data_IF_769356339960
#
_entry.id   IF_769356339960
#
_cell.length_a   1.000
_cell.length_b   1.000
_cell.length_c   1.000
_cell.angle_alpha   90.00
_cell.angle_beta   90.00
_cell.angle_gamma   90.00
#
_symmetry.space_group_name_H-M   'P 1'
#
loop_
_entity.id
_entity.type
_entity.pdbx_description
1 polymer ?
#
# COMPACT_ATOMS: atom_id res chain seq x y z
N UNK A 1 63.69 13.15 38.52
CA UNK A 1 63.55 12.43 37.17
C UNK A 1 62.10 12.86 37.45
N UNK A 2 61.36 13.15 37.36
CA UNK A 2 59.57 13.10 37.06
C UNK A 2 59.32 12.69 36.00
N UNK A 3 58.22 12.26 35.20
CA UNK A 3 57.80 12.56 34.34
C UNK A 3 56.40 12.91 34.40
N UNK A 4 55.95 13.39 33.52
CA UNK A 4 54.68 14.31 33.74
C UNK A 4 53.79 13.30 33.35
N UNK A 5 52.65 13.71 33.83
CA UNK A 5 51.27 12.77 33.62
C UNK A 5 50.29 13.83 32.26
N UNK A 6 50.27 12.65 31.47
CA UNK A 6 49.16 13.52 30.19
C UNK A 6 47.85 12.85 30.62
N UNK A 7 46.78 14.10 30.92
CA UNK A 7 45.66 14.14 30.88
C UNK A 7 45.04 13.67 29.48
N UNK A 8 44.04 12.45 29.66
CA UNK A 8 43.23 11.98 28.38
C UNK A 8 41.77 12.80 29.05
N UNK A 9 42.13 13.96 27.74
CA UNK A 9 40.42 14.25 27.32
C UNK A 9 39.43 13.57 26.78
N UNK A 10 38.79 13.08 27.69
CA UNK A 10 37.22 12.78 26.50
C UNK A 10 36.34 13.72 25.91
N UNK A 11 37.00 13.53 24.51
CA UNK A 11 35.96 14.47 23.85
C UNK A 11 34.62 13.90 24.15
N UNK A 12 33.68 14.36 24.43
CA UNK A 12 32.16 13.97 23.87
C UNK A 12 31.63 13.97 23.00
N UNK A 13 31.94 13.27 21.72
CA UNK A 13 31.01 13.84 20.35
C UNK A 13 30.15 13.54 20.46
N UNK A 14 28.99 14.50 20.33
CA UNK A 14 27.41 14.68 20.42
C UNK A 14 27.40 13.95 19.07
N UNK A 15 26.54 12.45 19.13
CA UNK A 15 26.19 12.11 18.66
C UNK A 15 24.18 12.79 18.00
N UNK A 16 24.65 14.06 17.32
CA UNK A 16 22.95 14.33 16.79
C UNK A 16 22.81 13.19 16.03
N UNK A 17 21.93 12.58 16.21
CA UNK A 17 20.86 11.70 15.72
C UNK A 17 20.41 12.01 14.78
N UNK A 18 20.74 11.85 13.44
CA UNK A 18 19.86 11.64 12.32
C UNK A 18 18.61 10.86 12.15
N UNK A 19 17.58 12.09 13.45
CA UNK A 19 16.51 11.37 13.00
C UNK A 19 16.13 11.47 11.75
N UNK A 20 16.27 10.22 10.82
CA UNK A 20 15.42 10.09 9.54
C UNK A 20 13.97 10.25 10.30
N UNK A 21 13.48 11.69 9.53
CA UNK A 21 12.19 11.76 9.10
C UNK A 21 11.28 10.68 8.51
N UNK A 22 11.02 9.68 8.97
CA UNK A 22 9.83 8.80 8.92
C UNK A 22 9.23 9.19 7.56
N UNK A 23 9.04 9.37 6.85
CA UNK A 23 7.29 10.10 6.00
C UNK A 23 6.30 8.48 6.31
N UNK A 24 5.55 9.37 6.87
CA UNK A 24 4.52 7.82 7.53
C UNK A 24 4.50 7.27 6.05
N UNK A 25 4.58 5.60 6.24
CA UNK A 25 4.42 4.62 4.88
C UNK A 25 2.80 4.44 5.33
N UNK A 26 2.01 3.94 4.04
CA UNK A 26 0.96 3.53 4.13
C UNK A 26 1.10 1.89 4.82
N UNK A 27 -0.04 2.16 5.95
CA UNK A 27 -0.35 0.86 6.58
C UNK A 27 -1.17 0.15 5.88
N UNK A 28 -0.75 -1.17 5.72
CA UNK A 28 -1.34 -2.26 5.06
C UNK A 28 -1.46 -3.38 5.95
N UNK A 29 -3.03 -3.62 5.98
CA UNK A 29 -3.53 -4.50 7.00
C UNK A 29 -4.07 -5.73 5.95
N UNK A 30 -3.72 -7.34 5.77
CA UNK A 30 -4.52 -8.12 5.34
C UNK A 30 -5.61 -8.67 5.57
N UNK A 31 -6.80 -8.59 5.17
CA UNK A 31 -7.99 -8.46 5.80
C UNK A 31 -8.61 -9.97 5.38
N UNK A 32 -9.24 -10.57 6.40
CA UNK A 32 -9.99 -11.84 5.72
C UNK A 32 -11.33 -11.93 5.35
N UNK A 33 -11.48 -12.80 3.86
CA UNK A 33 -12.83 -12.87 3.62
C UNK A 33 -13.34 -14.18 3.14
N UNK A 34 -14.20 -13.88 3.04
CA UNK A 34 -15.72 -15.20 2.23
C UNK A 34 -15.82 -14.79 0.86
N UNK A 35 -16.21 -16.26 0.23
CA UNK A 35 -16.63 -16.13 -1.65
C UNK A 35 -15.41 -16.61 -2.06
N UNK A 36 -14.47 -17.37 -1.80
CA UNK A 36 -13.80 -18.23 -2.47
C UNK A 36 -14.18 -19.58 -2.71
N UNK A 37 -14.20 -19.93 -4.16
CA UNK A 37 -14.92 -20.56 -5.18
C UNK A 37 -14.34 -21.57 -5.66
N UNK A 38 -12.70 -22.25 -5.46
CA UNK A 38 -12.31 -22.75 -5.81
C UNK A 38 -11.27 -22.73 -4.83
N UNK A 39 -10.27 -24.45 -4.93
CA UNK A 39 -8.92 -24.85 -4.20
C UNK A 39 -7.80 -25.11 -5.65
N UNK A 40 -7.33 -24.18 -5.24
CA UNK A 40 -6.06 -24.44 -6.57
C UNK A 40 -4.34 -24.17 -6.28
N UNK A 41 -4.07 -24.60 -4.63
CA UNK A 41 -3.20 -24.55 -4.00
C UNK A 41 -3.13 -25.95 -3.43
N UNK A 42 -2.19 -27.03 -3.94
CA UNK A 42 -1.34 -28.72 -3.52
C UNK A 42 -0.64 -28.37 -2.19
N UNK A 43 -1.25 -29.08 -1.23
CA UNK A 43 -0.52 -29.31 -0.03
C UNK A 43 -0.52 -30.88 0.42
N UNK A 44 0.13 -30.87 1.36
CA UNK A 44 0.61 -32.10 1.81
C UNK A 44 0.98 -33.59 1.10
N UNK A 45 0.74 -34.78 1.46
CA UNK A 45 1.33 -35.53 0.46
C UNK A 45 0.50 -36.41 0.10
N UNK A 46 0.55 -36.90 -1.55
CA UNK A 46 -0.26 -37.01 -2.59
C UNK A 46 -0.92 -36.51 -3.68
N UNK A 47 -1.25 -36.92 -4.36
CA UNK A 47 -1.50 -36.07 -6.05
C UNK A 47 -2.34 -35.07 -6.08
N UNK A 48 -1.57 -34.14 -6.90
CA UNK A 48 -1.96 -32.30 -7.07
C UNK A 48 -3.63 -32.91 -6.46
N UNK A 49 -4.33 -33.79 -7.49
CA UNK A 49 -5.84 -33.76 -7.33
C UNK A 49 -6.44 -34.35 -6.16
N UNK A 50 -5.77 -35.01 -5.01
CA UNK A 50 -6.26 -35.39 -3.81
C UNK A 50 -6.55 -33.84 -3.02
N UNK A 51 -5.68 -32.86 -3.43
CA UNK A 51 -5.51 -31.90 -2.29
C UNK A 51 -6.11 -29.81 -3.25
N UNK A 52 -6.54 -30.46 -4.18
CA UNK A 52 -7.26 -29.12 -5.06
C UNK A 52 -8.44 -29.38 -5.53
N UNK A 53 -9.08 -28.34 -6.05
CA UNK A 53 -10.61 -28.74 -6.86
C UNK A 53 -10.38 -28.02 -7.63
N UNK A 54 -9.32 -27.20 -8.24
CA UNK A 54 -9.60 -26.73 -9.75
C UNK A 54 -7.87 -26.43 -9.68
N UNK A 55 -7.91 -26.26 -10.87
CA UNK A 55 -6.24 -25.89 -11.43
C UNK A 55 -6.47 -23.76 -11.67
N UNK A 56 -4.87 -23.62 -11.49
CA UNK A 56 -4.77 -22.31 -11.63
C UNK A 56 -5.50 -21.61 -13.29
N UNK A 57 -4.84 -22.34 -14.23
CA UNK A 57 -5.19 -22.32 -15.64
C UNK A 57 -6.95 -23.03 -16.21
N UNK A 58 -7.05 -23.09 -17.39
CA UNK A 58 -7.98 -23.18 -18.12
C UNK A 58 -8.54 -24.84 -17.63
N UNK A 59 -7.66 -25.76 -17.35
CA UNK A 59 -7.47 -27.09 -17.04
C UNK A 59 -7.99 -27.91 -18.23
N UNK A 60 -7.34 -27.70 -19.56
CA UNK A 60 -7.57 -28.47 -20.68
C UNK A 60 -6.50 -29.78 -20.60
N UNK A 61 -6.95 -30.68 -20.96
CA UNK A 61 -6.48 -31.87 -20.91
C UNK A 61 -5.03 -32.22 -20.92
N UNK A 62 -3.83 -30.84 -21.73
CA UNK A 62 -2.62 -30.91 -21.84
C UNK A 62 -2.05 -29.75 -20.89
N UNK A 63 -3.19 -28.86 -20.37
CA UNK A 63 -2.71 -27.61 -19.51
C UNK A 63 -3.62 -27.78 -18.18
N UNK A 64 -2.67 -28.12 -17.26
CA UNK A 64 -3.65 -28.31 -15.87
C UNK A 64 -2.71 -28.22 -15.11
N UNK A 65 -2.22 -26.80 -14.43
CA UNK A 65 -1.63 -26.45 -13.39
C UNK A 65 -1.88 -25.86 -12.26
N UNK A 66 -1.46 -26.37 -11.14
CA UNK A 66 -1.33 -25.70 -9.45
C UNK A 66 -0.66 -25.39 -9.16
N UNK A 67 -0.51 -23.85 -8.11
CA UNK A 67 0.04 -23.29 -7.15
C UNK A 67 0.20 -24.83 -6.10
N UNK A 68 1.97 -24.64 -5.60
CA UNK A 68 1.67 -25.73 -4.47
C UNK A 68 2.57 -25.11 -3.19
N UNK A 69 2.15 -25.42 -1.75
CA UNK A 69 2.53 -24.76 -0.80
C UNK A 69 3.69 -25.38 -0.22
N UNK A 70 4.64 -24.88 0.73
CA UNK A 70 5.76 -25.66 1.05
C UNK A 70 5.42 -27.34 1.86
N UNK A 71 4.24 -27.24 2.54
CA UNK A 71 4.09 -28.89 2.72
C UNK A 71 3.65 -30.05 1.90
N UNK A 72 3.64 -29.55 0.29
CA UNK A 72 3.48 -30.46 -0.84
C UNK A 72 4.32 -31.61 -1.23
N UNK A 73 3.95 -32.78 -1.11
CA UNK A 73 5.13 -33.94 -1.55
C UNK A 73 4.15 -34.74 -2.50
N UNK A 74 4.62 -34.75 -3.83
CA UNK A 74 3.67 -35.47 -4.74
C UNK A 74 4.10 -36.97 -4.95
N UNK A 75 3.85 -37.73 -5.36
CA UNK A 75 3.31 -39.49 -4.79
C UNK A 75 5.11 -39.88 -5.29
N UNK A 76 5.66 -39.55 -6.59
CA UNK A 76 6.96 -39.91 -6.17
C UNK A 76 8.06 -39.40 -5.10
N UNK A 77 7.74 -38.73 -4.02
CA UNK A 77 8.31 -37.80 -2.78
C UNK A 77 9.36 -36.68 -3.61
N UNK A 78 8.78 -36.25 -4.61
CA UNK A 78 9.38 -34.46 -5.20
C UNK A 78 8.71 -33.58 -4.80
N UNK A 79 9.61 -32.43 -4.05
CA UNK A 79 8.91 -31.47 -3.56
C UNK A 79 9.30 -30.28 -4.46
N UNK A 80 8.36 -29.12 -4.42
CA UNK A 80 8.76 -27.52 -5.35
C UNK A 80 10.52 -27.64 -4.32
N UNK A 81 11.04 -26.81 -5.09
CA UNK A 81 11.90 -26.04 -4.71
C UNK A 81 12.03 -24.86 -4.11
N UNK A 82 10.69 -23.72 -4.70
CA UNK A 82 10.09 -22.45 -4.56
C UNK A 82 8.70 -23.05 -4.38
N UNK A 83 7.95 -22.49 -3.26
CA UNK A 83 6.36 -22.36 -3.15
C UNK A 83 6.14 -21.61 -2.31
N UNK A 84 4.22 -21.56 -2.23
CA UNK A 84 3.90 -21.04 -1.71
C UNK A 84 3.89 -21.35 0.23
N UNK A 85 3.82 -20.42 0.75
CA UNK A 85 3.91 -20.83 2.40
C UNK A 85 2.69 -20.84 2.76
N UNK A 86 3.19 -22.26 3.88
CA UNK A 86 1.98 -22.81 4.09
C UNK A 86 0.97 -22.28 4.98
N UNK A 87 1.96 -21.09 5.82
CA UNK A 87 0.18 -20.44 6.32
C UNK A 87 0.01 -19.09 5.74
N UNK A 88 -0.33 -19.29 4.43
CA UNK A 88 -0.51 -17.98 3.63
C UNK A 88 -0.27 -16.76 3.84
N UNK A 89 0.70 -16.36 4.38
CA UNK A 89 1.45 -15.18 4.54
C UNK A 89 2.44 -14.88 3.34
N UNK A 90 1.91 -13.57 2.33
CA UNK A 90 2.56 -12.87 2.08
C UNK A 90 3.18 -11.95 1.83
N UNK A 91 4.37 -11.80 2.11
CA UNK A 91 4.85 -10.13 2.31
C UNK A 91 5.11 -9.30 0.92
N UNK A 92 4.50 -8.57 0.49
CA UNK A 92 4.90 -8.31 -1.13
C UNK A 92 6.29 -7.92 -1.20
N UNK A 93 7.21 -8.64 -2.41
CA UNK A 93 8.46 -8.15 -2.59
C UNK A 93 8.46 -6.55 -3.66
N UNK A 94 7.37 -6.54 -3.92
CA UNK A 94 7.21 -4.93 -4.55
C UNK A 94 6.86 -3.59 -3.79
N UNK A 95 5.97 -4.00 -3.15
CA UNK A 95 5.58 -3.20 -2.32
C UNK A 95 6.07 -3.73 -0.53
N UNK A 96 6.79 -2.20 0.10
CA UNK A 96 7.81 -2.62 0.94
C UNK A 96 6.22 -2.35 2.02
N UNK A 97 5.86 -2.93 2.86
CA UNK A 97 4.62 -3.50 4.31
C UNK A 97 3.49 -3.45 3.73
N UNK A 98 3.29 -4.17 2.49
CA UNK A 98 2.03 -4.95 2.15
C UNK A 98 2.08 -6.14 2.24
N UNK A 99 1.48 -6.95 3.14
CA UNK A 99 1.40 -8.50 3.09
C UNK A 99 0.13 -8.69 2.78
N UNK A 100 -0.49 -9.83 2.74
CA UNK A 100 -1.67 -10.38 1.99
C UNK A 100 -1.62 -11.81 3.00
N UNK A 101 -3.32 -12.02 3.28
CA UNK A 101 -3.38 -13.64 4.37
C UNK A 101 -4.03 -14.10 3.05
N UNK A 102 -3.58 -15.31 2.15
CA UNK A 102 -4.02 -16.16 1.57
C UNK A 102 -5.34 -17.43 2.73
N UNK A 103 -6.38 -17.46 2.18
CA UNK A 103 -7.00 -18.82 3.32
C UNK A 103 -6.10 -20.40 2.56
N UNK A 104 -6.35 -20.82 3.75
CA UNK A 104 -5.98 -22.36 4.42
C UNK A 104 -6.06 -23.42 2.35
N UNK A 105 -4.84 -23.78 2.12
CA UNK A 105 -5.11 -24.78 1.35
C UNK A 105 -5.47 -26.09 1.22
N UNK A 106 -6.01 -26.15 2.13
CA UNK A 106 -7.51 -27.19 2.79
C UNK A 106 -8.52 -26.59 2.50
N UNK A 107 -8.59 -25.79 1.95
CA UNK A 107 -9.90 -25.19 1.61
C UNK A 107 -9.92 -24.54 0.49
N UNK A 108 -11.45 -23.71 0.00
CA UNK A 108 -11.31 -22.99 -1.04
C UNK A 108 -10.41 -21.65 -0.72
N UNK A 109 -9.79 -21.07 -1.86
CA UNK A 109 -8.52 -20.25 -1.55
C UNK A 109 -8.56 -19.44 -3.14
N UNK A 110 -9.22 -19.50 -3.80
CA UNK A 110 -9.51 -18.72 -4.57
C UNK A 110 -10.93 -18.44 -5.37
N UNK A 111 -10.88 -17.02 -5.70
CA UNK A 111 -12.24 -16.43 -6.33
C UNK A 111 -11.70 -17.16 -7.56
N UNK A 112 -12.22 -17.98 -8.01
CA UNK A 112 -11.87 -18.85 -9.27
C UNK A 112 -13.06 -18.27 -10.47
N UNK A 113 -12.45 -17.80 -11.43
CA UNK A 113 -13.59 -17.25 -12.77
C UNK A 113 -12.83 -17.44 -13.75
N UNK A 114 -13.62 -18.93 -14.76
CA UNK A 114 -13.05 -19.31 -15.95
C UNK A 114 -14.75 -19.44 -16.77
N UNK A 115 -14.15 -18.85 -17.58
CA UNK A 115 -15.29 -18.37 -18.76
C UNK A 115 -15.64 -16.82 -18.09
N UNK A 116 -16.55 -16.17 -19.15
CA UNK A 116 -17.35 -14.67 -18.64
C UNK A 116 -18.43 -15.11 -17.08
N UNK A 117 -18.19 -14.36 -16.33
CA UNK A 117 -18.56 -14.34 -15.36
C UNK A 117 -18.21 -13.49 -14.04
N UNK A 118 -18.55 -13.59 -13.09
CA UNK A 118 -18.74 -12.24 -11.86
C UNK A 118 -18.50 -13.01 -10.78
N UNK A 119 -17.46 -12.51 -9.85
CA UNK A 119 -17.50 -13.48 -8.23
C UNK A 119 -17.25 -12.25 -7.09
N UNK A 120 -17.55 -12.76 -5.48
CA UNK A 120 -17.29 -11.49 -4.85
C UNK A 120 -16.70 -11.83 -3.62
N UNK A 121 -15.74 -11.40 -3.18
CA UNK A 121 -15.27 -11.42 -1.79
C UNK A 121 -15.83 -10.47 -0.74
N UNK A 122 -16.48 -11.15 0.37
CA UNK A 122 -16.98 -10.17 1.06
C UNK A 122 -16.20 -10.36 2.36
N UNK A 123 -15.50 -8.83 3.42
CA UNK A 123 -14.84 -8.61 4.68
C UNK A 123 -15.47 -9.03 5.86
N UNK A 124 -14.99 -10.00 6.44
CA UNK A 124 -15.61 -10.58 7.17
C UNK A 124 -15.55 -9.35 8.78
N UNK A 125 -14.69 -8.27 8.37
CA UNK A 125 -14.90 -7.22 9.43
C UNK A 125 -14.52 -6.16 8.33
N UNK A 126 -15.43 -5.12 8.20
CA UNK A 126 -15.38 -3.90 7.25
C UNK A 126 -14.56 -3.34 7.54
N UNK A 127 -13.97 -2.57 6.51
CA UNK A 127 -12.90 -1.45 7.20
C UNK A 127 -12.50 -0.55 6.26
N UNK A 128 -12.28 0.64 6.79
CA UNK A 128 -11.89 2.20 6.21
C UNK A 128 -11.14 2.15 5.56
N UNK A 129 -10.59 2.34 4.48
CA UNK A 129 -8.98 2.61 3.84
C UNK A 129 -9.26 3.98 2.83
N UNK A 130 -7.62 4.07 2.04
CA UNK A 130 -7.47 4.88 1.28
C UNK A 130 -7.18 4.07 -0.45
N UNK A 131 -6.88 2.83 -0.14
CA UNK A 131 -6.60 1.65 -1.10
C UNK A 131 -7.21 0.55 -0.47
N UNK A 132 -7.56 -0.59 -1.66
CA UNK A 132 -8.06 -1.72 -1.98
C UNK A 132 -6.95 -2.49 -2.73
N UNK A 133 -5.69 -3.29 -2.25
CA UNK A 133 -5.36 -4.19 -2.69
C UNK A 133 -5.71 -5.64 -3.16
N UNK A 134 -6.00 -5.86 -4.36
CA UNK A 134 -6.40 -7.79 -4.59
C UNK A 134 -4.83 -8.57 -4.81
N UNK A 135 -4.64 -9.48 -4.10
CA UNK A 135 -3.47 -10.17 -4.67
C UNK A 135 -4.22 -11.22 -5.81
N UNK A 136 -4.19 -11.36 -7.20
CA UNK A 136 -4.47 -11.65 -7.97
C UNK A 136 -3.17 -12.06 -9.17
N UNK A 137 -3.88 -12.90 -10.08
CA UNK A 137 -3.16 -13.55 -11.70
C UNK A 137 -4.18 -14.49 -12.14
N UNK A 138 -3.82 -14.21 -13.41
CA UNK A 138 -4.01 -14.78 -14.56
C UNK A 138 -3.72 -16.01 -15.13
N UNK A 139 -4.68 -17.05 -15.34
CA UNK A 139 -3.81 -18.30 -16.09
C UNK A 139 -3.99 -18.14 -17.49
N UNK A 140 -3.27 -18.35 -18.01
CA UNK A 140 -3.57 -18.87 -20.06
C UNK A 140 -3.79 -17.09 -20.25
N UNK A 141 -3.11 -15.89 -20.00
CA UNK A 141 -2.99 -14.54 -20.31
C UNK A 141 -4.18 -14.42 -21.00
N UNK A 142 -4.20 -13.06 -20.70
CA UNK A 142 -4.89 -12.09 -21.63
C UNK A 142 -4.80 -10.23 -21.49
N UNK A 143 -5.01 -9.66 -21.90
CA UNK A 143 -4.65 -7.96 -22.15
C UNK A 143 -6.31 -7.52 -21.62
N UNK A 144 -7.19 -8.42 -21.80
CA UNK A 144 -8.57 -8.39 -22.10
C UNK A 144 -8.79 -7.39 -20.30
N UNK A 145 -9.49 -6.14 -20.19
CA UNK A 145 -9.83 -5.56 -19.04
C UNK A 145 -10.67 -6.57 -17.90
N UNK A 146 -11.08 -6.63 -16.76
CA UNK A 146 -12.05 -6.84 -15.62
C UNK A 146 -12.34 -5.54 -15.48
N UNK A 147 -13.43 -5.74 -14.75
CA UNK A 147 -14.71 -4.88 -13.92
C UNK A 147 -14.04 -5.35 -12.64
N UNK A 148 -13.61 -3.98 -11.83
CA UNK A 148 -13.53 -4.46 -10.00
C UNK A 148 -14.48 -3.69 -9.42
N UNK A 149 -15.45 -4.02 -8.60
CA UNK A 149 -16.35 -2.93 -7.58
C UNK A 149 -15.96 -3.25 -6.31
N UNK A 150 -15.62 -2.16 -5.67
CA UNK A 150 -15.66 -2.07 -4.19
C UNK A 150 -16.96 -1.50 -3.48
N UNK A 151 -18.03 -2.25 -2.93
CA UNK A 151 -19.01 -1.83 -2.57
C UNK A 151 -18.69 -1.34 -0.75
N UNK A 152 -19.29 -0.14 -0.43
CA UNK A 152 -19.39 0.09 1.02
C UNK A 152 -20.38 -0.28 1.93
N UNK A 153 -20.27 -0.33 3.64
CA UNK A 153 -21.53 -0.56 3.79
C UNK A 153 -22.54 0.31 4.06
N UNK A 154 -22.74 1.16 3.47
CA UNK A 154 -23.68 2.42 3.14
C UNK A 154 -24.62 2.41 1.95
N UNK A 155 -24.03 0.65 1.42
CA UNK A 155 -24.28 0.37 0.04
C UNK A 155 -24.42 1.43 -1.19
N UNK A 156 -23.23 2.31 -1.34
CA UNK A 156 -22.39 2.85 -2.58
C UNK A 156 -21.46 2.23 -2.63
N UNK A 157 -20.85 2.41 -4.34
CA UNK A 157 -20.05 1.62 -4.60
C UNK A 157 -18.36 2.67 -5.22
N UNK A 158 -17.97 1.96 -5.47
CA UNK A 158 -16.71 2.60 -6.62
C UNK A 158 -16.39 1.59 -7.65
N UNK A 159 -16.37 2.07 -9.18
CA UNK A 159 -16.41 0.85 -9.67
C UNK A 159 -14.99 1.42 -10.73
N UNK A 160 -14.00 -0.07 -11.37
CA UNK A 160 -13.10 0.25 -12.17
C UNK A 160 -13.19 -0.23 -12.94
N UNK A 161 -13.35 0.23 -14.03
CA UNK A 161 -14.07 -0.60 -15.16
C UNK A 161 -12.47 -0.99 -16.01
N UNK A 162 -11.71 -1.36 -16.10
CA UNK A 162 -10.62 -0.88 -16.88
C UNK A 162 -9.04 -1.50 -16.30
N UNK A 163 -9.09 -2.73 -15.55
CA UNK A 163 -7.95 -3.39 -14.69
C UNK A 163 -7.48 -4.51 -15.46
N UNK A 164 -6.37 -4.20 -15.61
CA UNK A 164 -5.77 -5.76 -16.32
C UNK A 164 -5.38 -6.68 -15.40
N UNK A 165 -5.13 -7.47 -14.70
CA UNK A 165 -4.84 -8.59 -14.07
C UNK A 165 -3.52 -9.28 -15.06
N UNK A 166 -2.05 -9.34 -14.65
CA UNK A 166 -1.15 -9.97 -15.31
C UNK A 166 -1.12 -11.32 -15.25
N UNK A 167 -1.23 -12.22 -16.41
CA UNK A 167 -0.75 -13.23 -16.04
C UNK A 167 0.34 -14.25 -15.20
N UNK A 168 0.52 -14.85 -14.46
CA UNK A 168 1.06 -15.54 -13.76
C UNK A 168 2.73 -15.78 -14.71
N UNK A 169 2.65 -16.17 -15.99
CA UNK A 169 4.19 -15.91 -16.41
C UNK A 169 4.06 -14.61 -17.19
N UNK A 170 3.71 -13.88 -16.98
CA UNK A 170 4.18 -12.39 -17.70
C UNK A 170 5.63 -11.79 -17.58
N UNK A 171 6.19 -11.59 -18.78
CA UNK A 171 7.32 -11.63 -18.68
C UNK A 171 7.83 -10.10 -18.69
N UNK A 172 7.47 -9.00 -18.64
CA UNK A 172 7.17 -7.72 -18.90
C UNK A 172 6.04 -6.65 -17.72
N UNK A 173 6.19 -5.57 -17.37
CA UNK A 173 5.75 -4.43 -17.17
C UNK A 173 4.64 -4.91 -15.62
N UNK A 174 4.98 -6.21 -15.17
CA UNK A 174 4.24 -6.65 -14.04
C UNK A 174 5.00 -6.40 -12.92
N UNK A 175 4.26 -5.97 -11.74
CA UNK A 175 4.12 -5.80 -10.60
C UNK A 175 3.72 -6.81 -9.02
N UNK A 176 4.79 -7.92 -9.39
CA UNK A 176 4.63 -9.04 -8.67
C UNK A 176 4.52 -8.90 -6.83
N UNK A 177 3.30 -9.33 -6.32
CA UNK A 177 3.51 -9.37 -4.89
C UNK A 177 3.99 -10.50 -4.26
N UNK A 178 4.56 -11.81 -5.43
CA UNK A 178 5.51 -13.19 -5.21
C UNK A 178 6.09 -13.68 -6.35
N UNK A 179 6.79 -14.29 -6.06
CA UNK A 179 7.09 -15.17 -7.32
C UNK A 179 7.24 -16.26 -6.75
N UNK A 180 5.94 -17.09 -6.84
CA UNK A 180 5.80 -18.69 -6.18
C UNK A 180 7.02 -19.83 -6.55
N UNK A 181 7.65 -19.84 -7.92
CA UNK A 181 8.51 -20.28 -8.42
C UNK A 181 8.82 -21.84 -9.00
N UNK A 182 7.32 -21.99 -8.95
CA UNK A 182 6.78 -23.59 -9.21
C UNK A 182 5.75 -23.69 -9.61
N UNK A 183 5.31 -24.61 -10.14
CA UNK A 183 3.94 -25.09 -10.42
C UNK A 183 3.84 -26.70 -10.25
N UNK A 184 2.60 -27.20 -10.15
CA UNK A 184 2.52 -28.87 -9.99
C UNK A 184 1.23 -28.89 -10.94
N UNK A 185 1.91 -30.06 -11.81
CA UNK A 185 0.36 -30.40 -13.02
C UNK A 185 -0.13 -31.56 -12.25
N UNK A 186 -1.34 -30.71 -11.98
CA UNK A 186 -2.73 -31.85 -12.10
C UNK A 186 -2.69 -33.06 -12.79
N UNK A 187 -2.37 -33.04 -13.66
CA UNK A 187 -2.70 -34.24 -14.41
C UNK A 187 -1.58 -35.51 -14.43
N UNK A 188 -0.49 -35.27 -14.18
CA UNK A 188 0.63 -36.35 -14.02
C UNK A 188 1.11 -36.19 -12.75
N UNK A 189 0.92 -35.40 -11.83
CA UNK A 189 1.55 -34.48 -10.39
C UNK A 189 3.26 -34.58 -10.75
N UNK A 190 3.37 -34.07 -11.80
CA UNK A 190 4.91 -33.76 -11.91
C UNK A 190 5.08 -32.37 -11.45
N UNK A 191 6.60 -32.03 -10.54
CA UNK A 191 6.58 -30.88 -10.32
C UNK A 191 7.84 -29.73 -10.95
N UNK A 192 6.87 -28.91 -11.76
CA UNK A 192 7.79 -27.97 -12.65
C UNK A 192 8.68 -26.82 -11.65
N UNK A 193 9.99 -26.76 -11.52
CA UNK A 193 10.44 -26.01 -10.97
C UNK A 193 11.24 -24.78 -11.93
N UNK A 194 10.27 -23.17 -11.77
CA UNK A 194 10.65 -22.03 -12.60
C UNK A 194 11.23 -21.29 -11.88
N UNK A 195 12.36 -20.72 -12.04
CA UNK A 195 13.06 -19.87 -10.77
C UNK A 195 12.40 -18.29 -10.76
N UNK A 196 11.66 -18.00 -12.10
CA UNK A 196 11.17 -16.88 -12.22
C UNK A 196 9.24 -16.61 -12.37
N UNK A 197 9.23 -17.50 -11.96
CA UNK A 197 7.33 -17.96 -12.47
C UNK A 197 7.28 -19.11 -11.70
N UNK A 198 5.63 -19.43 -11.73
CA UNK A 198 4.75 -18.70 -11.60
C UNK A 198 4.64 -17.16 -11.09
N UNK A 199 3.58 -16.50 -10.96
CA UNK A 199 3.79 -14.64 -10.04
C UNK A 199 2.49 -14.74 -9.66
N UNK A 200 2.49 -13.99 -8.72
CA UNK A 200 0.90 -13.37 -7.99
C UNK A 200 1.17 -11.95 -8.16
N UNK A 201 -0.02 -11.51 -8.42
CA UNK A 201 0.78 -9.88 -8.45
C UNK A 201 -0.57 -8.66 -7.66
N UNK A 202 0.10 -7.74 -7.75
CA UNK A 202 -0.46 -6.37 -6.85
C UNK A 202 -1.78 -5.97 -7.46
N UNK A 203 -2.94 -5.83 -7.20
CA UNK A 203 -4.24 -5.19 -8.34
C UNK A 203 -4.45 -4.04 -7.34
N UNK A 204 -4.15 -3.01 -7.77
CA UNK A 204 -4.23 -1.66 -7.26
C UNK A 204 -5.69 -0.67 -7.52
N UNK A 205 -6.61 -0.81 -6.37
CA UNK A 205 -7.63 -0.14 -6.81
C UNK A 205 -7.68 1.02 -5.53
N UNK A 206 -7.44 2.23 -5.87
CA UNK A 206 -7.54 3.56 -5.54
C UNK A 206 -8.71 4.33 -5.43
N UNK A 207 -9.51 4.23 -3.60
CA UNK A 207 -10.29 4.67 -3.69
C UNK A 207 -10.47 6.37 -4.02
N UNK A 208 -11.64 6.74 -4.10
CA UNK A 208 -11.66 8.27 -4.07
C UNK A 208 -12.06 8.54 -2.92
N UNK A 209 -11.35 9.95 -2.98
CA UNK A 209 -11.25 10.25 -1.09
C UNK A 209 -12.43 10.71 -0.87
N UNK A 210 -13.69 11.02 -1.05
CA UNK A 210 -14.98 11.12 -0.79
C UNK A 210 -15.81 9.74 -0.10
N UNK A 211 -14.82 8.78 -0.48
CA UNK A 211 -14.95 7.61 0.25
C UNK A 211 -13.99 7.03 1.42
N UNK A 212 -13.03 7.29 1.59
CA UNK A 212 -12.27 7.09 2.71
C UNK A 212 -12.40 6.84 3.54
N UNK A 213 -13.47 7.37 3.92
CA UNK A 213 -14.28 6.85 5.46
C UNK A 213 -14.85 5.79 5.48
N UNK A 214 -15.57 5.68 4.38
CA UNK A 214 -16.68 4.25 4.21
C UNK A 214 -15.68 3.24 4.35
N UNK A 215 -16.66 2.53 5.47
CA UNK A 215 -16.25 0.88 5.53
C UNK A 215 -16.66 0.24 4.00
N UNK A 216 -15.03 -0.63 3.37
CA UNK A 216 -15.21 -1.71 2.39
C UNK A 216 -16.36 -2.91 3.01
N UNK A 217 -16.90 -3.11 2.51
CA UNK A 217 -17.73 -4.41 2.71
C UNK A 217 -17.29 -5.54 1.55
N UNK A 218 -17.14 -5.72 0.65
CA UNK A 218 -16.95 -6.20 -0.36
C UNK A 218 -16.05 -5.69 -1.71
N UNK A 219 -15.42 -6.74 -1.95
CA UNK A 219 -14.88 -6.61 -3.22
C UNK A 219 -15.20 -7.69 -4.57
N UNK A 220 -16.42 -7.23 -5.73
CA UNK A 220 -16.94 -7.86 -6.85
C UNK A 220 -15.65 -7.98 -8.03
N UNK A 221 -15.39 -9.11 -8.83
CA UNK A 221 -14.95 -9.13 -10.29
C UNK A 221 -15.41 -9.12 -10.98
N UNK A 222 -15.55 -8.59 -12.45
CA UNK A 222 -15.97 -9.65 -13.89
C UNK A 222 -15.55 -9.35 -14.73
N UNK A 223 -15.69 -10.26 -15.76
CA UNK A 223 -15.30 -10.42 -17.17
C UNK A 223 -16.17 -10.83 -18.46
N UNK A 224 -16.00 -10.85 -19.34
CA UNK A 224 -16.87 -11.10 -20.49
C UNK A 224 -16.21 -11.92 -21.26
N UNK A 225 -14.48 -12.34 -20.97
CA UNK A 225 -13.85 -12.64 -21.94
C UNK A 225 -13.95 -14.64 -21.11
N UNK A 226 -13.93 -15.46 -22.34
CA UNK A 226 -13.61 -16.58 -21.69
C UNK A 226 -12.88 -16.88 -20.95
N UNK A 227 -11.50 -16.89 -21.77
CA UNK A 227 -10.38 -16.71 -21.53
C UNK A 227 -9.41 -15.38 -21.04
N UNK A 228 -8.79 -15.35 -20.03
CA UNK A 228 -8.18 -16.23 -19.25
C UNK A 228 -8.64 -16.71 -18.17
N UNK A 229 -8.52 -17.67 -16.98
CA UNK A 229 -8.80 -17.75 -15.79
C UNK A 229 -8.20 -16.75 -14.83
N UNK A 230 -9.47 -16.19 -14.20
CA UNK A 230 -8.68 -15.24 -12.87
C UNK A 230 -8.69 -16.01 -12.12
N UNK A 231 -7.76 -16.01 -11.00
CA UNK A 231 -8.12 -16.22 -9.64
C UNK A 231 -7.28 -15.13 -8.69
N UNK A 232 -8.36 -14.35 -7.19
CA UNK A 232 -8.78 -13.53 -6.90
C UNK A 232 -8.25 -14.32 -5.41
N UNK A 233 -6.66 -14.23 -5.17
CA UNK A 233 -6.67 -15.18 -3.27
C UNK A 233 -6.12 -14.60 -2.34
N UNK A 234 -6.55 -12.72 -2.20
CA UNK A 234 -6.91 -12.38 -0.89
C UNK A 234 -6.91 -10.63 -1.62
N UNK A 235 -6.69 -10.06 -0.11
CA UNK A 235 -7.37 -8.60 0.25
C UNK A 235 -6.67 -7.80 0.80
N UNK A 236 -5.87 -7.09 0.87
CA UNK A 236 -5.46 -6.21 1.60
C UNK A 236 -5.95 -4.98 1.72
N UNK A 237 -6.30 -3.94 2.64
CA UNK A 237 -6.10 -2.37 3.00
C UNK A 237 -4.95 -1.64 3.25
N UNK A 238 -4.94 -1.01 2.16
CA UNK A 238 -3.73 0.21 2.36
C UNK A 238 -4.46 1.75 2.71
N UNK A 239 -4.36 2.15 3.95
CA UNK A 239 -4.59 2.86 4.84
C UNK A 239 -3.74 4.22 5.40
N UNK A 240 -3.61 5.38 4.40
CA UNK A 240 -3.02 6.57 4.95
C UNK A 240 -4.02 7.74 4.48
N UNK A 241 -3.69 8.56 5.76
CA UNK A 241 -4.44 9.93 5.99
C UNK A 241 -6.11 9.33 5.58
N UNK A 242 -6.26 9.03 6.29
CA UNK A 242 -8.16 8.76 6.10
C UNK A 242 -9.33 9.40 6.01
N UNK A 243 -8.68 11.12 6.70
CA UNK A 243 -9.41 11.66 6.72
C UNK A 243 -8.28 13.16 6.37
N UNK A 244 -9.05 14.36 6.59
CA UNK A 244 -8.61 15.63 6.12
C UNK A 244 -7.48 15.72 7.09
N UNK A 245 -6.33 16.43 6.94
CA UNK A 245 -5.15 16.44 7.98
C UNK A 245 -5.57 17.69 9.01
N UNK A 246 -5.37 18.03 9.79
CA UNK A 246 -5.68 18.90 10.80
C UNK A 246 -3.96 19.75 10.51
N UNK A 247 -4.99 21.13 10.23
CA UNK A 247 -3.99 22.19 9.96
C UNK A 247 -2.91 23.03 11.05
N UNK A 248 -4.07 22.70 12.48
CA UNK A 248 -3.48 23.37 13.50
C UNK A 248 -3.27 24.85 13.49
N UNK A 249 -2.40 25.42 14.25
CA UNK A 249 -2.12 26.56 14.42
C UNK A 249 -0.43 27.45 13.97
N UNK A 250 -0.52 28.03 12.89
CA UNK A 250 1.05 28.23 12.86
C UNK A 250 1.32 29.20 14.27
N UNK A 251 2.79 29.41 14.36
CA UNK A 251 3.25 29.72 15.46
C UNK A 251 4.61 30.66 15.32
N UNK A 252 4.97 31.69 15.59
CA UNK A 252 6.16 32.51 15.41
C UNK A 252 6.81 32.68 16.64
N UNK A 253 8.18 32.36 16.27
CA UNK A 253 8.85 32.87 17.69
C UNK A 253 10.38 33.59 17.17
N UNK A 254 10.80 34.72 16.88
CA UNK A 254 9.73 35.76 18.18
C UNK A 254 8.67 36.32 17.16
N UNK A 255 7.39 37.03 17.61
CA UNK A 255 6.33 37.36 17.24
C UNK A 255 6.53 39.07 16.39
N UNK A 256 7.82 39.78 16.84
CA UNK A 256 8.16 40.92 16.42
C UNK A 256 9.45 41.23 16.56
N UNK A 257 9.65 41.76 15.41
CA UNK A 257 11.25 41.66 14.51
C UNK A 257 11.28 43.72 14.60
N UNK A 258 12.51 43.64 13.83
CA UNK A 258 13.13 44.42 13.07
C UNK A 258 12.99 43.67 11.73
N UNK A 259 13.23 45.17 10.72
CA UNK A 259 13.11 44.59 8.98
C UNK A 259 13.92 43.43 8.82
N UNK A 260 13.50 42.53 8.11
CA UNK A 260 14.53 41.32 7.69
C UNK A 260 15.44 40.27 8.58
N UNK A 261 15.05 40.71 10.02
CA UNK A 261 15.12 39.67 11.22
C UNK A 261 14.76 38.40 11.43
N UNK A 262 14.96 37.46 11.76
CA UNK A 262 14.90 35.89 11.37
C UNK A 262 13.71 35.73 12.34
N UNK A 263 13.00 35.08 11.65
CA UNK A 263 11.59 34.59 12.88
C UNK A 263 11.44 32.94 12.15
N UNK A 264 11.18 31.90 13.17
CA UNK A 264 11.01 30.92 13.05
C UNK A 264 10.05 30.64 13.28
N UNK A 265 9.35 29.88 12.11
CA UNK A 265 7.56 29.87 12.20
C UNK A 265 7.66 28.12 12.25
N UNK A 266 6.47 27.59 12.67
CA UNK A 266 6.19 26.22 13.36
C UNK A 266 4.80 25.98 13.02
N UNK A 267 3.71 24.82 13.53
CA UNK A 267 2.88 24.02 13.44
C UNK A 267 2.44 23.43 15.01
N UNK A 268 1.58 23.88 15.76
CA UNK A 268 0.77 23.57 16.96
C UNK A 268 -0.27 22.65 16.70
N UNK A 269 -0.74 21.94 17.21
CA UNK A 269 -1.53 21.13 17.06
C UNK A 269 -2.07 20.65 15.69
N UNK A 270 -1.15 20.54 14.63
CA UNK A 270 -1.21 19.63 13.31
C UNK A 270 -1.26 18.33 13.50
N UNK A 271 -1.71 18.17 12.45
CA UNK A 271 -1.83 16.21 12.14
C UNK A 271 -0.17 15.96 11.59
N UNK A 272 0.81 15.06 12.52
CA UNK A 272 2.00 14.60 12.60
C UNK A 272 2.25 13.47 12.12
N UNK A 273 1.35 12.41 11.85
CA UNK A 273 1.21 11.40 11.02
C UNK A 273 0.83 11.17 10.09
N UNK A 274 1.46 10.53 9.08
CA UNK A 274 1.32 9.98 7.72
C UNK A 274 2.37 10.98 6.72
N UNK A 275 1.53 10.75 5.31
CA UNK A 275 3.06 10.76 4.39
C UNK A 275 2.42 12.45 4.45
N UNK A 276 2.42 13.39 4.97
CA UNK A 276 2.67 14.91 5.12
C UNK A 276 3.66 15.33 3.77
N UNK A 277 2.67 16.81 3.64
CA UNK A 277 3.53 17.31 2.67
C UNK A 277 3.07 18.74 3.81
N UNK A 278 4.12 20.21 3.18
CA UNK A 278 3.28 21.33 3.92
C UNK A 278 3.63 22.18 2.51
N UNK A 279 3.30 23.13 2.96
CA UNK A 279 3.44 24.94 1.81
C UNK A 279 2.96 26.08 3.27
N UNK A 280 4.28 26.88 3.28
CA UNK A 280 4.34 27.85 3.82
C UNK A 280 3.45 28.67 3.20
N UNK A 281 2.43 29.76 3.19
CA UNK A 281 1.93 30.96 2.82
C UNK A 281 2.11 31.92 3.93
N UNK A 282 2.34 32.99 2.83
CA UNK A 282 2.23 34.45 3.43
C UNK A 282 1.67 35.39 3.46
N UNK A 283 0.90 36.70 3.68
CA UNK A 283 0.27 37.44 3.60
C UNK A 283 0.50 38.87 4.08
N UNK A 284 -0.43 39.95 3.53
CA UNK A 284 0.12 41.65 4.21
C UNK A 284 -0.67 41.23 5.37
N UNK A 285 -0.14 41.68 6.43
CA UNK A 285 -1.47 41.82 7.90
C UNK A 285 -2.78 42.29 7.78
N UNK A 286 -3.62 41.32 7.87
CA UNK A 286 -4.92 41.95 8.10
C UNK A 286 -5.41 41.34 6.36
N UNK A 287 -4.95 40.54 6.08
CA UNK A 287 -5.49 40.35 4.16
C UNK A 287 -5.89 38.87 4.47
N UNK A 288 -6.80 38.42 3.63
CA UNK A 288 -7.30 36.91 3.89
C UNK A 288 -6.62 36.49 2.62
N UNK A 289 -5.82 37.04 1.90
CA UNK A 289 -5.14 36.49 0.82
C UNK A 289 -3.95 36.12 0.98
N UNK A 290 -3.53 34.48 0.41
CA UNK A 290 -2.05 34.37 0.85
C UNK A 290 -1.24 33.87 -0.51
N UNK A 291 -0.44 33.85 -0.26
CA UNK A 291 0.38 33.21 -1.70
C UNK A 291 1.63 32.51 -0.83
N UNK A 292 1.86 31.08 -1.58
CA UNK A 292 2.30 30.06 -1.35
C UNK A 292 4.19 31.36 -1.87
N UNK A 293 4.71 30.73 -0.82
CA UNK A 293 6.05 30.75 -0.17
C UNK A 293 7.18 29.91 -0.77
N UNK A 294 7.93 30.36 -2.21
CA UNK A 294 8.81 29.24 -2.44
C UNK A 294 9.53 28.15 -2.32
N UNK A 295 9.39 27.10 -1.95
CA UNK A 295 10.27 25.82 -1.47
C UNK A 295 10.51 25.95 0.24
N UNK A 296 8.94 26.37 0.83
CA UNK A 296 8.85 26.42 1.80
C UNK A 296 7.91 25.44 2.45
N UNK A 297 8.15 24.05 2.09
CA UNK A 297 7.76 22.71 2.13
C UNK A 297 8.10 21.93 3.58
N UNK A 298 8.34 22.34 4.61
CA UNK A 298 8.80 21.59 5.76
C UNK A 298 8.06 21.69 6.79
N UNK A 299 7.94 21.42 7.62
CA UNK A 299 6.65 21.41 9.04
C UNK A 299 7.39 23.02 9.38
N UNK A 300 8.73 22.91 9.57
CA UNK A 300 8.94 24.37 10.18
C UNK A 300 9.35 25.24 8.87
N UNK A 301 9.53 26.85 9.05
CA UNK A 301 10.17 28.00 7.94
C UNK A 301 10.53 28.96 8.83
N UNK A 302 12.07 29.29 8.05
CA UNK A 302 12.61 30.44 8.89
C UNK A 302 12.47 31.58 7.46
N UNK A 303 10.96 32.90 8.21
CA UNK A 303 10.82 33.71 7.45
C UNK A 303 11.76 35.22 7.96
N UNK A 304 12.02 36.19 6.44
CA UNK A 304 12.69 37.26 7.22
C UNK A 304 11.85 38.38 6.64
N UNK A 305 10.43 38.95 7.83
CA UNK A 305 9.69 39.98 6.92
C UNK A 305 10.46 41.47 7.20
N UNK A 306 10.20 42.01 5.82
CA UNK A 306 10.83 43.45 5.80
C UNK A 306 9.40 44.51 6.56
N UNK A 307 8.25 44.01 5.98
CA UNK A 307 7.18 44.86 6.40
C UNK A 307 6.00 44.04 7.53
N UNK A 308 5.10 43.99 8.18
CA UNK A 308 4.20 43.18 9.21
C UNK A 308 3.50 42.63 7.85
N UNK A 309 3.53 40.89 8.83
CA UNK A 309 3.30 39.77 7.18
C UNK A 309 2.25 38.57 8.30
N UNK A 310 1.43 38.40 7.72
CA UNK A 310 0.96 37.12 8.77
C UNK A 310 1.77 36.05 7.94
N UNK A 311 1.53 34.46 8.28
CA UNK A 311 1.76 33.37 7.90
C UNK A 311 0.90 32.53 8.24
N UNK A 312 0.63 31.26 7.55
CA UNK A 312 -0.04 29.95 7.49
C UNK A 312 0.47 28.87 6.65
N UNK A 313 0.27 27.73 7.49
CA UNK A 313 0.84 26.91 6.25
C UNK A 313 -0.11 25.61 5.80
N UNK A 314 -0.78 25.17 4.36
CA UNK A 314 -1.07 24.02 4.45
C UNK A 314 -0.53 22.67 4.68
N UNK A 315 -0.97 21.77 5.58
CA UNK A 315 -0.71 20.47 5.48
C UNK A 315 -1.01 19.69 4.77
N UNK A 316 -1.14 19.25 4.13
CA UNK A 316 -1.04 18.35 2.74
C UNK A 316 -1.17 16.38 3.20
N UNK A 317 -1.86 15.80 3.27
CA UNK A 317 -1.65 14.22 3.23
C UNK A 317 -2.83 13.36 2.27
N UNK A 318 -1.88 12.70 1.38
CA UNK A 318 -3.02 12.31 -0.11
C UNK A 318 -3.60 13.24 -0.79
N UNK A 319 -4.67 13.61 -1.33
CA UNK A 319 -5.41 14.78 -2.11
C UNK A 319 -6.29 15.36 -0.58
N UNK A 320 -5.76 15.45 0.31
CA UNK A 320 -6.47 16.10 1.28
C UNK A 320 -5.55 17.33 2.45
N UNK A 321 -6.31 18.21 2.31
CA UNK A 321 -5.26 19.62 3.10
C UNK A 321 -6.29 19.94 3.69
N UNK A 322 -5.48 20.60 5.11
CA UNK A 322 -5.86 21.48 6.04
C UNK A 322 -5.03 22.55 6.60
N UNK A 323 -5.69 23.96 6.58
CA UNK A 323 -5.15 24.97 6.93
C UNK A 323 -4.85 25.40 8.25
N UNK A 324 -3.64 25.68 8.26
CA UNK A 324 -3.56 26.35 9.81
C UNK A 324 -3.92 27.52 10.03
N UNK A 325 -4.44 27.89 12.03
CA UNK A 325 -4.66 29.04 11.84
C UNK A 325 -3.40 29.95 11.63
N UNK A 326 -3.84 31.30 10.69
CA UNK A 326 -2.65 32.77 10.66
C UNK A 326 -1.53 32.79 12.02
N UNK A 327 -0.87 32.92 11.83
CA UNK A 327 0.31 33.83 12.75
C UNK A 327 1.02 35.29 12.66
N UNK A 328 0.71 36.28 13.15
CA UNK A 328 1.12 37.34 12.77
C UNK A 328 2.23 37.53 13.59
N UNK A 329 3.53 38.05 12.74
CA UNK A 329 4.73 38.81 12.99
C UNK A 329 4.77 40.19 12.32
N UNK A 330 5.01 41.06 13.75
CA UNK A 330 5.06 42.44 13.47
C UNK A 330 6.12 42.76 13.39
N UNK A 331 6.24 43.83 12.21
CA UNK A 331 7.49 44.56 11.91
C UNK A 331 7.86 46.04 12.83
N UNK A 332 8.57 45.97 13.42
CA UNK A 332 8.82 47.39 13.98
C UNK A 332 9.65 48.09 13.54
N UNK A 333 9.53 49.80 13.66
CA UNK A 333 10.15 50.52 12.49
C UNK A 333 11.73 50.57 13.22
N UNK A 334 12.43 50.81 12.46
CA UNK A 334 14.13 51.30 12.91
C UNK A 334 14.02 52.44 13.52
N UNK A 335 14.68 52.94 14.37
CA UNK A 335 14.72 53.97 15.41
C UNK A 335 16.09 53.98 14.75
#
# INVERSE_FOLDING_TARGET
MQRPFTRFGYLLASLLGLGRLAAAQTVYVPVEVTGYTADVIANGTGTVASSTTATVDRGIPTVRWCFANTTFVNPAGVRPTLALPANGLINSITTTGLTFQMAPATANNSLRIDGAGSGTLTLTTPQSCSEVVALATEGNGSTAPKVFTVTFTDGTTQVFPSIVVPDWFATTGATPAIIVGSRVSYADNSVDNATTNPRIFEVHLNLAVANYAKQVQSVSVSKTSTDPVLNVMGISLGANCLGVPVGGAAVANPTSVCPGAAVALSLTGATTVGALTYQWQSAPLGSTTFANIQGATAATYTARPTVSTQYRAIVTCSLQAGTSAAVAVTVLPTT
#
